data_IF_636730863507
#
_entry.id   IF_636730863507
#
_cell.length_a   1.000
_cell.length_b   1.000
_cell.length_c   1.000
_cell.angle_alpha   90.00
_cell.angle_beta   90.00
_cell.angle_gamma   90.00
#
_symmetry.space_group_name_H-M   'P 1'
#
loop_
_entity.id
_entity.type
_entity.pdbx_description
1 polymer ?
#
# COMPACT_ATOMS: atom_id res chain seq x y z
N UNK A 1 -4.25 32.67 8.31
CA UNK A 1 -2.92 31.44 9.26
C UNK A 1 -2.20 31.39 10.13
N UNK A 2 -2.32 31.28 10.75
CA UNK A 2 -1.21 31.67 11.85
C UNK A 2 0.18 30.96 11.85
N UNK A 3 1.22 31.27 11.79
CA UNK A 3 2.53 30.94 11.38
C UNK A 3 2.44 29.22 12.03
N UNK A 4 2.25 29.16 13.20
CA UNK A 4 1.94 27.56 13.69
C UNK A 4 0.97 26.60 13.09
N UNK A 5 0.02 26.95 12.44
CA UNK A 5 -0.64 26.25 11.34
C UNK A 5 -0.10 25.59 10.15
N UNK A 6 0.75 26.91 9.59
CA UNK A 6 1.82 26.92 8.36
C UNK A 6 2.59 25.69 8.82
N UNK A 7 3.16 25.64 10.38
CA UNK A 7 4.34 25.02 10.76
C UNK A 7 3.93 23.60 11.10
N UNK A 8 3.17 22.79 11.37
CA UNK A 8 2.15 21.71 11.58
C UNK A 8 1.89 21.03 10.21
N UNK A 9 1.29 21.62 9.47
CA UNK A 9 0.95 21.18 8.27
C UNK A 9 2.29 20.88 7.30
N UNK A 10 3.51 21.82 7.64
CA UNK A 10 4.86 21.25 6.74
C UNK A 10 5.00 20.68 7.74
N UNK A 11 5.35 19.88 8.72
CA UNK A 11 5.61 19.11 9.56
C UNK A 11 5.08 17.26 9.38
N UNK A 12 3.47 18.02 8.94
CA UNK A 12 2.75 16.45 8.50
C UNK A 12 2.84 16.29 7.21
N UNK A 13 3.20 17.40 6.33
CA UNK A 13 3.27 16.97 5.14
C UNK A 13 4.39 16.12 4.53
N UNK A 14 5.61 16.52 5.23
CA UNK A 14 7.09 16.19 5.91
C UNK A 14 7.26 14.79 5.83
N UNK A 15 6.06 14.50 7.16
CA UNK A 15 6.81 13.37 7.85
C UNK A 15 6.26 12.07 6.70
N UNK A 16 5.11 12.47 6.08
CA UNK A 16 4.22 12.02 4.86
C UNK A 16 5.55 11.18 3.77
N UNK A 17 5.77 12.29 3.39
CA UNK A 17 7.00 12.54 1.92
C UNK A 17 8.28 11.83 2.41
N UNK A 18 8.52 12.07 3.98
CA UNK A 18 10.08 11.17 4.10
C UNK A 18 9.05 9.79 4.08
N UNK A 19 8.35 9.13 4.54
CA UNK A 19 7.77 7.81 4.71
C UNK A 19 7.98 6.99 3.19
N UNK A 20 6.75 7.63 2.26
CA UNK A 20 6.99 7.40 0.70
C UNK A 20 8.20 7.39 0.54
N UNK A 21 9.05 8.21 0.89
CA UNK A 21 10.07 8.30 0.06
C UNK A 21 11.19 6.88 0.18
N UNK A 22 11.03 6.45 1.81
CA UNK A 22 12.00 5.71 2.81
C UNK A 22 11.43 3.93 2.43
N UNK A 23 10.08 4.37 2.27
CA UNK A 23 9.51 2.94 1.91
C UNK A 23 9.64 2.31 0.54
N UNK A 24 9.49 3.57 0.15
CA UNK A 24 10.00 3.31 -1.82
C UNK A 24 11.09 2.75 -1.62
N UNK A 25 12.16 3.07 -1.23
CA UNK A 25 13.45 3.04 -1.85
C UNK A 25 13.60 1.49 -1.10
N UNK A 26 12.72 1.25 0.14
CA UNK A 26 13.12 0.14 1.00
C UNK A 26 12.38 -0.91 0.07
N UNK A 27 11.28 -1.05 -0.57
CA UNK A 27 10.61 -2.03 -1.36
C UNK A 27 11.44 -2.76 -2.48
N UNK A 28 11.98 -1.20 -3.47
CA UNK A 28 12.73 -1.34 -4.27
C UNK A 28 14.33 -2.28 -3.90
N UNK A 29 14.89 -2.05 -3.35
CA UNK A 29 16.04 -2.62 -2.23
C UNK A 29 15.78 -4.17 -2.27
N UNK A 30 14.42 -4.38 -1.49
CA UNK A 30 14.17 -5.82 -0.81
C UNK A 30 13.85 -6.65 -2.41
N UNK A 31 13.40 -6.18 -3.68
CA UNK A 31 12.95 -7.00 -4.79
C UNK A 31 14.12 -6.77 -5.32
N UNK A 32 15.24 -6.09 -5.33
CA UNK A 32 16.82 -6.55 -6.01
C UNK A 32 17.51 -7.43 -5.21
N UNK A 33 16.74 -7.19 -4.08
CA UNK A 33 17.59 -8.45 -3.27
C UNK A 33 17.09 -10.03 -3.79
N UNK A 34 16.09 -9.34 -4.33
CA UNK A 34 14.96 -10.99 -4.46
C UNK A 34 14.19 -11.39 -3.28
N UNK A 35 13.68 -10.78 -2.43
CA UNK A 35 12.92 -11.11 -1.67
C UNK A 35 11.29 -11.46 -1.75
N UNK A 36 10.86 -10.76 -3.22
CA UNK A 36 9.83 -11.11 -3.06
C UNK A 36 9.41 -12.85 -3.86
N UNK A 37 10.50 -12.78 -5.36
CA UNK A 37 10.96 -13.84 -6.00
C UNK A 37 11.35 -15.12 -5.16
N UNK A 38 12.29 -15.01 -4.01
CA UNK A 38 12.20 -16.22 -2.70
C UNK A 38 10.80 -16.45 -2.19
N UNK A 39 9.90 -15.59 -1.66
CA UNK A 39 8.65 -15.77 -1.01
C UNK A 39 7.61 -16.30 -2.01
N UNK A 40 7.59 -16.48 -3.83
CA UNK A 40 7.40 -16.44 -4.62
C UNK A 40 7.09 -18.08 -5.01
N UNK A 41 8.84 -18.60 -4.47
CA UNK A 41 8.83 -19.51 -5.16
C UNK A 41 8.74 -20.48 -3.44
N UNK A 42 8.79 -19.99 -2.89
CA UNK A 42 8.02 -21.05 -1.31
C UNK A 42 6.69 -21.20 -1.32
N UNK A 43 5.87 -20.23 -1.82
CA UNK A 43 4.50 -20.29 -2.45
C UNK A 43 4.29 -21.48 -3.21
N UNK A 44 4.96 -21.29 -4.82
CA UNK A 44 5.23 -22.58 -5.47
C UNK A 44 5.07 -23.79 -5.23
N UNK A 45 6.39 -24.14 -3.83
CA UNK A 45 6.92 -25.03 -3.35
C UNK A 45 5.71 -25.63 -2.61
N UNK A 46 4.99 -24.66 -1.83
CA UNK A 46 4.46 -24.92 -0.64
C UNK A 46 2.93 -25.59 -1.24
N UNK A 47 2.66 -24.89 -1.78
CA UNK A 47 1.46 -25.22 -3.17
C UNK A 47 1.22 -26.95 -3.60
N UNK A 48 2.03 -27.45 -4.09
CA UNK A 48 2.60 -28.46 -4.52
C UNK A 48 1.86 -29.02 -5.50
N UNK A 49 1.63 -28.53 -6.57
CA UNK A 49 1.52 -29.05 -7.77
C UNK A 49 -0.29 -27.97 -7.88
N UNK A 50 -0.98 -27.92 -6.85
CA UNK A 50 -1.99 -27.47 -6.85
C UNK A 50 -2.54 -25.47 -7.31
N UNK A 51 -2.83 -25.22 -8.44
CA UNK A 51 -3.25 -24.11 -9.00
C UNK A 51 -3.55 -23.24 -8.17
N UNK A 52 -4.58 -23.52 -7.39
CA UNK A 52 -5.96 -23.10 -6.46
C UNK A 52 -4.82 -22.73 -5.32
N UNK A 53 -4.46 -23.47 -4.21
CA UNK A 53 -3.53 -23.42 -3.37
C UNK A 53 -2.40 -22.32 -3.66
N UNK A 54 -1.82 -22.49 -4.71
CA UNK A 54 -0.88 -21.12 -5.11
C UNK A 54 -1.67 -20.08 -5.37
N UNK A 55 -2.72 -19.57 -6.20
CA UNK A 55 -3.48 -18.89 -6.01
C UNK A 55 -3.72 -18.12 -4.92
N UNK A 56 -4.28 -19.17 -4.09
CA UNK A 56 -5.02 -18.41 -2.31
C UNK A 56 -3.55 -18.21 -1.62
N UNK A 57 -2.29 -18.62 -1.82
CA UNK A 57 -0.98 -18.08 -1.21
C UNK A 57 -0.82 -17.24 -1.99
N UNK A 58 -0.59 -17.19 -2.91
CA UNK A 58 -0.23 -15.56 -3.34
C UNK A 58 -1.58 -14.30 -3.13
N UNK A 59 -2.66 -14.43 -3.17
CA UNK A 59 -3.73 -13.62 -2.32
C UNK A 59 -3.01 -13.28 -1.07
N UNK A 60 -2.65 -14.74 -0.07
CA UNK A 60 -2.28 -14.41 1.49
C UNK A 60 -1.18 -13.33 1.04
N UNK A 61 -0.07 -13.33 0.49
CA UNK A 61 1.11 -12.93 0.28
C UNK A 61 0.78 -11.47 -0.22
N UNK A 62 -0.34 -11.06 -1.29
CA UNK A 62 -0.63 -9.72 -1.85
C UNK A 62 -1.45 -8.74 -0.62
N UNK A 63 -2.00 -9.60 0.21
CA UNK A 63 -2.37 -8.73 1.17
C UNK A 63 -1.54 -8.40 2.31
N UNK A 64 -0.43 -9.33 3.12
CA UNK A 64 0.34 -9.17 3.74
C UNK A 64 1.35 -7.90 3.11
N UNK A 65 1.83 -8.47 1.94
CA UNK A 65 2.84 -6.96 1.33
C UNK A 65 1.87 -5.77 1.31
N UNK A 66 0.90 -5.96 0.68
CA UNK A 66 -0.25 -4.66 1.60
C UNK A 66 -0.68 -3.68 2.77
N UNK A 67 -0.64 -4.65 3.46
CA UNK A 67 -0.68 -3.95 4.79
C UNK A 67 0.73 -3.44 5.64
N UNK A 68 1.83 -4.22 5.06
CA UNK A 68 3.04 -3.54 6.10
C UNK A 68 3.87 -3.18 5.05
N UNK A 69 4.16 -3.12 4.11
CA UNK A 69 5.23 -2.72 2.97
C UNK A 69 4.33 -1.16 2.01
N UNK A 70 3.10 -1.59 1.49
CA UNK A 70 1.77 -0.33 0.90
C UNK A 70 1.27 -1.24 -0.48
N UNK A 71 0.63 -0.67 -1.25
CA UNK A 71 -0.38 -0.39 -2.01
C UNK A 71 0.55 -0.60 -3.18
N UNK A 72 1.68 0.38 -3.02
CA UNK A 72 2.03 0.60 -4.44
C UNK A 72 3.29 -0.07 -4.36
N UNK A 73 4.00 -0.86 -3.60
CA UNK A 73 4.25 -2.06 -3.41
C UNK A 73 3.98 -3.31 -3.82
N UNK A 74 2.54 -3.63 -3.52
CA UNK A 74 2.26 -4.75 -4.10
C UNK A 74 1.55 -4.35 -5.60
N UNK A 75 1.32 -3.42 -6.04
CA UNK A 75 0.76 -3.05 -7.31
C UNK A 75 2.34 -2.95 -8.60
N UNK A 76 2.94 -2.73 -7.86
CA UNK A 76 4.32 -2.04 -8.94
C UNK A 76 5.25 -3.28 -8.83
N UNK A 77 5.54 -3.99 -7.37
CA UNK A 77 6.62 -5.11 -7.23
C UNK A 77 6.51 -6.58 -7.12
N UNK A 78 5.03 -6.42 -6.46
CA UNK A 78 4.83 -8.17 -6.06
C UNK A 78 4.18 -8.97 -7.52
N UNK A 79 3.54 -7.56 -8.30
CA UNK A 79 2.54 -8.10 -9.25
C UNK A 79 3.44 -8.84 -10.62
N UNK A 80 4.60 -8.08 -11.30
CA UNK A 80 5.08 -8.64 -11.95
C UNK A 80 5.97 -10.21 -11.68
N UNK A 81 6.91 -10.21 -10.40
CA UNK A 81 6.68 -11.05 -9.27
C UNK A 81 6.06 -12.59 -10.05
N UNK A 82 4.77 -12.33 -9.19
CA UNK A 82 3.77 -13.37 -9.71
C UNK A 82 3.09 -13.57 -10.64
N UNK A 83 3.43 -13.03 -11.55
CA UNK A 83 2.76 -13.24 -13.02
C UNK A 83 4.08 -13.81 -13.74
N UNK A 84 4.98 -13.39 -13.52
CA UNK A 84 6.07 -13.91 -13.81
C UNK A 84 6.08 -15.64 -13.41
N UNK A 85 5.98 -15.82 -12.22
CA UNK A 85 6.05 -17.25 -11.61
C UNK A 85 4.84 -17.79 -11.98
N UNK A 86 3.58 -17.53 -12.15
CA UNK A 86 2.32 -18.22 -12.88
C UNK A 86 2.70 -18.10 -14.16
N UNK A 87 3.35 -17.77 -14.95
CA UNK A 87 3.67 -18.23 -16.79
C UNK A 87 4.76 -19.23 -16.86
N UNK A 88 5.73 -19.13 -15.63
CA UNK A 88 6.79 -20.38 -15.58
C UNK A 88 6.66 -21.30 -15.25
N UNK A 89 5.16 -21.51 -14.42
CA UNK A 89 4.52 -22.67 -14.01
C UNK A 89 3.11 -23.08 -14.64
N UNK A 90 3.08 -22.62 -16.30
CA UNK A 90 2.32 -22.83 -17.45
C UNK A 90 1.25 -22.27 -17.03
N UNK A 91 1.13 -21.63 -15.69
CA UNK A 91 -0.72 -21.13 -15.32
C UNK A 91 -0.61 -19.49 -16.19
N UNK A 92 -1.87 -19.48 -15.78
CA UNK A 92 -2.63 -18.59 -16.56
C UNK A 92 -2.14 -17.01 -15.46
N UNK A 93 -1.90 -16.00 -15.98
CA UNK A 93 -1.12 -14.77 -15.04
C UNK A 93 -2.54 -13.79 -14.82
N UNK A 94 -3.53 -13.94 -15.47
CA UNK A 94 -4.30 -13.07 -15.50
C UNK A 94 -5.18 -12.82 -13.79
N UNK A 95 -5.24 -14.32 -13.15
CA UNK A 95 -5.81 -14.30 -11.94
C UNK A 95 -4.86 -13.56 -10.58
N UNK A 96 -3.84 -13.70 -10.65
CA UNK A 96 -2.72 -13.43 -10.21
C UNK A 96 -2.51 -12.05 -10.04
N UNK A 97 -2.78 -11.14 -11.60
CA UNK A 97 -2.74 -9.73 -11.68
C UNK A 97 -3.88 -9.61 -10.96
N UNK A 98 -5.02 -9.69 -11.11
CA UNK A 98 -6.51 -9.08 -11.00
C UNK A 98 -6.10 -9.65 -9.24
N UNK A 99 -5.99 -10.71 -8.39
CA UNK A 99 -6.00 -10.49 -7.05
C UNK A 99 -4.58 -9.28 -6.69
N UNK A 100 -3.57 -9.42 -7.21
CA UNK A 100 -2.67 -8.73 -6.72
C UNK A 100 -2.93 -7.08 -6.98
N UNK A 101 -3.77 -6.68 -7.60
CA UNK A 101 -4.27 -5.09 -8.02
C UNK A 101 -5.49 -4.98 -7.43
N UNK A 102 -6.23 -5.68 -7.05
CA UNK A 102 -7.31 -5.37 -6.21
C UNK A 102 -7.41 -5.85 -4.51
N UNK A 103 -6.07 -6.35 -4.04
CA UNK A 103 -5.64 -6.52 -2.70
C UNK A 103 -4.94 -5.37 -2.61
N UNK A 104 -4.43 -4.89 -3.62
CA UNK A 104 -3.60 -3.64 -3.13
C UNK A 104 -4.18 -2.48 -2.56
N UNK A 105 -5.33 -2.20 -3.05
CA UNK A 105 -6.61 -1.34 -2.68
C UNK A 105 -7.03 -1.95 -1.54
N UNK A 106 -7.94 -2.82 -1.17
CA UNK A 106 -8.86 -3.20 -0.47
C UNK A 106 -8.36 -4.08 0.60
N UNK A 107 -6.93 -4.01 0.75
CA UNK A 107 -6.07 -4.49 2.13
C UNK A 107 -5.34 -3.78 2.41
N UNK A 108 -4.92 -2.05 1.96
CA UNK A 108 -4.64 -1.27 2.54
C UNK A 108 -5.23 -0.98 3.70
N UNK A 109 -6.62 -0.85 4.20
CA UNK A 109 -6.90 0.23 5.21
C UNK A 109 -6.70 -0.09 6.90
N UNK A 110 -5.78 -1.59 6.72
CA UNK A 110 -5.79 -1.77 8.22
C UNK A 110 -4.52 -1.32 8.74
N UNK A 111 -3.26 -0.97 8.43
CA UNK A 111 -2.56 0.05 8.87
C UNK A 111 -2.29 1.61 8.14
N UNK A 112 -1.91 2.28 8.86
CA UNK A 112 -1.17 3.50 8.49
C UNK A 112 -0.64 3.60 7.31
N UNK A 113 0.45 2.68 7.57
CA UNK A 113 1.88 2.90 6.71
C UNK A 113 1.09 1.88 5.14
N UNK A 114 0.38 1.67 5.19
CA UNK A 114 -0.52 0.98 3.91
C UNK A 114 -0.70 1.49 2.61
N UNK A 115 -1.22 3.07 3.17
CA UNK A 115 -1.42 4.10 2.28
C UNK A 115 -1.26 5.55 2.65
N UNK A 116 -1.01 6.41 1.61
CA UNK A 116 -0.47 7.68 2.49
C UNK A 116 -1.74 8.15 2.83
N UNK A 117 -2.80 8.23 2.26
CA UNK A 117 -4.29 8.54 2.79
C UNK A 117 -4.49 8.04 4.05
N UNK A 118 -3.94 7.11 4.72
CA UNK A 118 -4.45 6.47 6.50
C UNK A 118 -3.24 7.30 6.87
N UNK A 119 -2.06 7.50 6.75
CA UNK A 119 -0.69 8.59 7.30
C UNK A 119 -1.36 9.65 7.17
N UNK A 120 -1.82 10.72 6.50
CA UNK A 120 -2.92 11.78 6.42
C UNK A 120 -3.79 11.93 7.33
N UNK A 121 -4.54 10.70 7.54
CA UNK A 121 -5.63 10.63 8.66
C UNK A 121 -5.14 10.75 10.20
N UNK A 122 -3.95 9.07 9.69
CA UNK A 122 -3.61 9.29 11.22
C UNK A 122 -2.95 11.04 12.02
N UNK A 123 -2.20 11.32 11.08
CA UNK A 123 -1.68 12.26 11.45
C UNK A 123 -2.19 13.69 12.34
N UNK A 124 -3.76 13.78 11.13
CA UNK A 124 -4.87 14.82 11.40
C UNK A 124 -5.82 14.20 12.85
N UNK A 125 -5.83 13.46 12.84
CA UNK A 125 -6.09 12.35 14.53
C UNK A 125 -5.73 12.58 15.22
N UNK A 126 -4.09 12.84 14.84
CA UNK A 126 -3.21 12.27 16.16
C UNK A 126 -3.19 11.37 16.64
N UNK A 127 -3.53 9.93 16.03
CA UNK A 127 -3.84 8.86 16.78
C UNK A 127 -2.40 7.72 16.35
N UNK A 128 -2.37 7.01 17.42
CA UNK A 128 -1.59 5.72 17.29
C UNK A 128 -1.37 5.03 15.96
N UNK A 129 -0.64 3.83 16.04
CA UNK A 129 -0.73 2.58 14.56
C UNK A 129 -1.71 1.83 15.20
N UNK A 130 -2.31 1.52 16.74
CA UNK A 130 -3.14 0.91 17.18
C UNK A 130 -4.29 1.21 17.31
N UNK A 131 -4.31 2.88 17.48
CA UNK A 131 -5.83 3.36 17.56
C UNK A 131 -6.49 3.23 16.45
N UNK A 132 -5.82 3.36 15.15
CA UNK A 132 -6.12 3.19 13.61
C UNK A 132 -6.32 1.92 13.64
N UNK A 133 -5.84 0.85 13.32
CA UNK A 133 -6.07 -0.36 13.57
C UNK A 133 -7.15 -1.06 14.30
N UNK A 134 -7.39 -0.62 15.18
CA UNK A 134 -8.83 -0.83 16.25
C UNK A 134 -9.84 -0.27 15.68
N UNK A 135 -9.87 0.66 15.11
CA UNK A 135 -10.97 1.45 14.21
C UNK A 135 -11.20 0.69 13.12
N UNK A 136 -10.08 0.39 12.08
CA UNK A 136 -10.37 -0.18 11.01
C UNK A 136 -9.95 -1.69 10.82
N UNK A 137 -9.88 -2.07 11.76
CA UNK A 137 -10.03 -3.86 11.62
C UNK A 137 -11.14 -4.39 10.83
N UNK A 138 -12.52 -3.68 11.55
CA UNK A 138 -13.65 -4.37 11.10
C UNK A 138 -13.98 -3.94 9.31
N UNK A 139 -13.56 -2.77 8.92
CA UNK A 139 -13.76 -2.20 7.73
C UNK A 139 -12.62 -2.96 6.76
N UNK A 140 -11.65 -2.60 7.45
CA UNK A 140 -10.02 -3.88 6.63
C UNK A 140 -10.63 -5.30 6.39
N UNK A 141 -11.27 -5.92 7.16
CA UNK A 141 -11.97 -7.10 6.57
C UNK A 141 -12.19 -7.76 6.15
N UNK A 142 -13.64 -6.48 5.54
CA UNK A 142 -14.94 -6.77 5.39
C UNK A 142 -14.34 -6.42 3.68
N UNK A 143 -13.65 -5.35 4.04
CA UNK A 143 -12.90 -5.23 2.17
C UNK A 143 -11.88 -6.52 1.89
N UNK A 144 -11.34 -6.99 2.34
CA UNK A 144 -10.43 -7.92 2.03
C UNK A 144 -11.65 -9.52 1.93
N UNK A 145 -12.45 -9.36 2.36
CA UNK A 145 -13.07 -10.94 2.60
C UNK A 145 -14.21 -10.51 0.87
N UNK A 146 -14.21 -9.30 1.00
CA UNK A 146 -15.76 -9.11 0.20
C UNK A 146 -14.87 -9.54 -1.50
N UNK A 147 -13.93 -8.93 -1.36
CA UNK A 147 -12.62 -8.79 -2.19
C UNK A 147 -12.50 -10.11 -3.18
N UNK A 148 -12.00 -10.64 -1.69
CA UNK A 148 -11.72 -11.92 -2.42
C UNK A 148 -12.79 -13.02 -3.09
N UNK A 149 -14.06 -12.87 -2.11
CA UNK A 149 -15.13 -13.35 -2.44
C UNK A 149 -15.43 -13.19 -3.83
N UNK A 150 -15.26 -12.07 -4.13
CA UNK A 150 -15.58 -11.29 -5.65
C UNK A 150 -14.23 -12.06 -6.91
N UNK A 151 -13.04 -12.19 -6.24
CA UNK A 151 -11.94 -12.93 -7.29
C UNK A 151 -12.01 -14.19 -7.24
N UNK A 152 -12.55 -15.15 -6.18
CA UNK A 152 -13.06 -16.72 -6.46
C UNK A 152 -14.31 -16.25 -7.20
N UNK A 153 -15.24 -15.50 -7.64
CA UNK A 153 -16.65 -15.88 -8.35
C UNK A 153 -15.94 -15.39 -10.14
N UNK A 154 -14.87 -14.37 -10.17
CA UNK A 154 -14.28 -13.84 -11.07
C UNK A 154 -13.73 -15.00 -11.83
N UNK A 155 -12.89 -15.49 -11.17
CA UNK A 155 -11.36 -16.37 -11.26
C UNK A 155 -11.87 -18.13 -11.53
N UNK A 156 -13.03 -18.29 -10.87
CA UNK A 156 -13.06 -19.67 -11.10
C UNK A 156 -13.36 -20.42 -11.86
N UNK A 157 -13.50 -20.06 -13.02
CA UNK A 157 -13.27 -20.31 -14.62
C UNK A 157 -11.71 -20.85 -14.87
N UNK A 158 -11.13 -19.63 -14.47
CA UNK A 158 -9.73 -19.06 -14.67
C UNK A 158 -8.26 -20.08 -13.37
N UNK A 159 -9.21 -20.02 -12.70
CA UNK A 159 -8.32 -20.67 -11.43
C UNK A 159 -7.65 -21.32 -11.93
N UNK A 160 -6.32 -22.00 -11.83
CA UNK A 160 -5.29 -22.64 -12.37
C UNK A 160 -5.96 -24.17 -12.13
N UNK A 161 -5.61 -24.97 -12.93
CA UNK A 161 -5.75 -26.52 -12.61
C UNK A 161 -4.26 -27.32 -11.55
N UNK A 162 -3.89 -27.93 -12.09
CA UNK A 162 -2.33 -28.53 -11.17
C UNK A 162 -1.34 -28.33 -12.22
N UNK A 163 -0.24 -28.13 -11.54
CA UNK A 163 0.91 -28.01 -12.25
C UNK A 163 1.88 -28.62 -11.75
N UNK A 164 3.47 -29.01 -12.38
CA UNK A 164 4.11 -29.53 -11.60
C UNK A 164 5.33 -29.11 -11.66
N UNK A 165 5.63 -29.02 -10.18
CA UNK A 165 5.84 -28.43 -8.53
C UNK A 165 7.59 -28.50 -9.06
N UNK A 166 8.09 -29.15 -10.36
CA UNK A 166 9.37 -29.55 -10.64
C UNK A 166 9.90 -28.19 -11.70
N UNK A 167 8.71 -27.34 -12.26
CA UNK A 167 9.08 -26.74 -13.56
C UNK A 167 9.48 -25.69 -12.38
N UNK A 168 9.28 -24.92 -11.10
CA UNK A 168 9.64 -24.10 -10.81
C UNK A 168 11.40 -23.92 -10.53
N UNK A 169 12.22 -23.78 -11.73
CA UNK A 169 13.25 -23.07 -11.62
C UNK A 169 13.19 -21.99 -10.85
N UNK A 170 13.91 -22.33 -10.11
CA UNK A 170 13.81 -20.85 -9.30
C UNK A 170 15.84 -20.52 -9.52
N UNK A 171 15.89 -19.75 -10.48
CA UNK A 171 17.67 -19.03 -10.22
C UNK A 171 17.52 -18.75 -8.99
N UNK A 172 18.82 -19.16 -8.40
CA UNK A 172 18.77 -18.99 -7.18
C UNK A 172 19.64 -17.50 -7.10
N UNK A 173 19.18 -16.99 -6.07
CA UNK A 173 19.19 -15.13 -5.76
C UNK A 173 20.84 -15.38 -5.76
N UNK A 174 21.57 -13.86 -6.49
CA UNK A 174 22.56 -13.58 -6.94
C UNK A 174 23.45 -13.36 -5.90
N UNK A 175 23.26 -13.18 -4.42
CA UNK A 175 23.65 -12.93 -3.01
C UNK A 175 22.72 -13.04 -2.07
N UNK A 176 23.07 -14.44 -1.83
CA UNK A 176 22.52 -15.23 -0.25
C UNK A 176 22.78 -14.11 0.87
N UNK A 177 23.59 -13.47 0.89
CA UNK A 177 23.75 -12.92 2.10
C UNK A 177 22.70 -11.35 2.12
N UNK A 178 23.17 -11.31 0.84
CA UNK A 178 22.04 -9.89 0.67
C UNK A 178 20.40 -10.09 0.88
N UNK A 179 20.24 -11.31 0.56
CA UNK A 179 18.67 -11.82 0.72
C UNK A 179 18.25 -11.82 2.29
N UNK A 180 19.49 -12.48 2.92
CA UNK A 180 19.29 -12.80 4.10
C UNK A 180 19.32 -11.30 5.16
N UNK A 181 20.19 -10.21 4.87
CA UNK A 181 19.93 -9.20 5.20
C UNK A 181 18.54 -8.46 5.09
N UNK A 182 18.21 -8.48 3.74
CA UNK A 182 16.90 -7.84 3.34
C UNK A 182 15.73 -8.46 3.79
N UNK A 183 15.72 -9.61 4.32
CA UNK A 183 14.78 -10.42 4.98
C UNK A 183 14.63 -9.85 6.20
N UNK A 184 15.92 -9.45 7.35
CA UNK A 184 15.74 -9.28 8.22
C UNK A 184 15.40 -7.95 8.61
N UNK A 185 16.00 -6.63 7.44
CA UNK A 185 15.15 -5.75 7.42
C UNK A 185 14.13 -5.49 7.48
N UNK A 186 13.41 -6.00 6.38
CA UNK A 186 11.93 -6.14 6.18
C UNK A 186 11.36 -6.44 7.35
N UNK A 187 11.63 -7.41 8.50
CA UNK A 187 11.28 -8.05 9.30
C UNK A 187 11.30 -7.01 10.83
N UNK A 188 12.71 -6.30 10.58
CA UNK A 188 12.45 -5.10 11.36
C UNK A 188 11.31 -4.44 11.01
N UNK A 189 11.53 -3.58 10.07
CA UNK A 189 9.78 -2.24 9.74
C UNK A 189 9.17 -2.83 9.98
N UNK A 190 8.41 -4.28 10.16
CA UNK A 190 7.64 -4.55 10.61
C UNK A 190 7.10 -4.72 12.28
N UNK A 191 8.49 -5.15 12.67
CA UNK A 191 8.63 -5.27 14.56
C UNK A 191 8.32 -3.67 14.72
N UNK A 192 9.22 -2.87 14.19
CA UNK A 192 9.72 -0.94 14.53
C UNK A 192 7.89 -0.21 14.33
N UNK A 193 7.30 -0.75 13.16
CA UNK A 193 5.62 -0.72 13.22
C UNK A 193 4.96 -1.27 14.43
N UNK A 194 4.99 -2.05 14.37
CA UNK A 194 4.27 -2.79 15.75
C UNK A 194 4.52 -2.34 16.98
N UNK A 195 5.97 -1.86 17.07
CA UNK A 195 6.28 -1.01 18.45
C UNK A 195 5.83 -0.01 18.05
N UNK A 196 5.01 1.17 17.39
CA UNK A 196 4.47 2.26 17.34
C UNK A 196 5.79 3.34 17.04
N UNK A 197 7.07 2.90 16.57
CA UNK A 197 8.07 3.57 16.03
C UNK A 197 7.22 4.49 15.02
N UNK A 198 7.36 5.93 14.44
CA UNK A 198 6.84 6.25 13.65
C UNK A 198 7.09 6.04 12.05
N UNK A 199 6.08 6.04 11.64
CA UNK A 199 6.47 5.37 10.55
C UNK A 199 7.99 5.45 9.94
N UNK A 200 8.00 6.93 8.73
CA UNK A 200 9.35 7.45 8.55
C UNK A 200 10.05 6.88 9.39
N UNK A 201 10.84 6.62 10.39
CA UNK A 201 11.74 6.05 11.07
C UNK A 201 12.11 4.60 11.07
N UNK A 202 10.98 4.04 11.06
CA UNK A 202 10.70 2.57 10.81
C UNK A 202 11.44 2.55 9.52
N UNK A 203 10.55 3.19 8.63
CA UNK A 203 11.34 2.97 6.96
C UNK A 203 12.52 3.40 6.44
N UNK A 204 12.86 4.24 7.45
CA UNK A 204 14.47 5.25 6.86
C UNK A 204 15.23 4.12 7.84
N UNK A 205 14.69 3.48 8.59
CA UNK A 205 15.82 2.56 9.48
C UNK A 205 16.37 1.32 8.55
N UNK A 206 14.70 0.38 8.31
CA UNK A 206 15.45 -0.08 7.11
C UNK A 206 15.92 -0.26 6.06
N UNK A 207 15.42 1.19 5.21
CA UNK A 207 16.60 1.89 4.12
C UNK A 207 17.80 1.80 4.40
N UNK A 208 18.06 2.53 5.30
CA UNK A 208 19.42 2.44 5.82
C UNK A 208 20.21 0.89 5.93
N UNK A 209 19.74 0.43 6.31
CA UNK A 209 20.82 -0.82 6.64
C UNK A 209 20.90 -1.68 5.47
N UNK A 210 19.61 -1.28 4.15
CA UNK A 210 20.02 -2.06 3.38
C UNK A 210 20.72 -1.06 1.81
N UNK A 211 20.80 0.16 2.03
CA UNK A 211 21.57 0.91 1.77
C UNK A 211 23.13 0.07 1.71
N UNK A 212 23.17 0.35 3.18
CA UNK A 212 24.33 0.26 3.78
C UNK A 212 25.03 -1.50 3.04
N UNK A 213 23.87 -2.41 3.30
CA UNK A 213 24.50 -3.78 2.60
C UNK A 213 24.84 -3.91 1.16
N UNK A 214 23.80 -2.64 0.83
CA UNK A 214 24.08 -2.69 -1.07
C UNK A 214 25.51 -2.29 -1.75
N UNK A 215 25.87 -1.28 -0.55
CA UNK A 215 27.20 0.05 -0.60
C UNK A 215 28.45 -1.56 -0.99
N UNK A 216 28.39 -2.58 0.28
CA UNK A 216 29.45 -3.19 0.46
C UNK A 216 29.09 -4.16 -0.72
N UNK A 217 27.74 -5.11 -0.88
CA UNK A 217 27.78 -6.12 -1.80
C UNK A 217 27.69 -5.77 -3.57
N UNK A 218 26.55 -4.81 -3.66
CA UNK A 218 25.97 -4.62 -4.69
C UNK A 218 26.20 -3.14 -4.88
N UNK A 219 27.07 -2.20 -5.13
CA UNK A 219 27.20 -1.26 -5.23
C UNK A 219 26.71 -0.83 -7.01
N UNK A 220 27.13 -1.56 -7.80
CA UNK A 220 26.61 -1.04 -9.15
C UNK A 220 24.64 -1.10 -9.18
N UNK A 221 24.12 -1.61 -8.23
CA UNK A 221 22.65 -1.71 -7.94
C UNK A 221 22.02 -0.19 -7.64
N UNK A 222 22.99 0.26 -6.70
CA UNK A 222 22.40 1.74 -6.18
C UNK A 222 22.82 3.02 -7.41
N UNK A 223 21.60 3.14 -7.81
CA UNK A 223 21.02 4.29 -8.70
C UNK A 223 20.61 4.95 -8.28
N UNK A 224 20.25 6.45 -9.05
CA UNK A 224 19.68 7.21 -8.43
C UNK A 224 18.47 7.26 -9.05
N UNK A 225 17.85 6.19 -9.94
CA UNK A 225 16.57 5.68 -9.82
C UNK A 225 15.91 5.20 -9.23
N UNK A 226 16.80 4.52 -8.35
CA UNK A 226 16.20 3.86 -6.52
C UNK A 226 15.12 5.00 -5.92
N UNK A 227 15.71 6.28 -6.11
CA UNK A 227 14.83 7.54 -5.67
C UNK A 227 13.66 7.96 -6.30
N UNK A 228 12.46 7.75 -5.32
CA UNK A 228 11.23 8.26 -6.38
C UNK A 228 11.25 9.61 -5.93
N UNK A 229 11.93 10.47 -6.73
CA UNK A 229 11.80 11.89 -7.03
C UNK A 229 10.72 12.60 -7.27
N UNK A 230 10.14 11.92 -8.48
CA UNK A 230 9.30 12.24 -9.74
C UNK A 230 8.09 12.25 -8.44
N UNK A 231 7.86 11.08 -8.09
CA UNK A 231 6.96 10.60 -7.12
C UNK A 231 6.37 11.60 -5.58
N UNK A 232 7.76 11.66 -5.27
CA UNK A 232 7.68 13.02 -4.19
C UNK A 232 7.12 14.43 -4.47
N UNK A 233 7.83 14.93 -5.59
CA UNK A 233 7.49 16.14 -6.02
C UNK A 233 6.63 15.99 -6.60
N UNK A 234 5.83 14.73 -7.34
CA UNK A 234 4.26 15.33 -7.73
C UNK A 234 3.45 15.29 -6.62
N UNK A 235 3.50 14.44 -5.63
CA UNK A 235 3.03 14.40 -4.21
C UNK A 235 2.94 15.51 -3.62
N UNK A 236 4.11 15.93 -3.71
CA UNK A 236 4.35 17.69 -2.82
C UNK A 236 3.71 18.66 -3.78
N UNK A 237 3.51 18.70 -4.90
CA UNK A 237 2.88 19.78 -5.75
C UNK A 237 1.12 19.54 -6.07
N UNK A 238 1.21 17.98 -6.05
CA UNK A 238 -0.17 17.94 -5.49
C UNK A 238 -0.94 18.25 -4.43
N UNK A 239 -0.24 18.46 -2.92
CA UNK A 239 -0.42 18.99 -1.49
C UNK A 239 -0.62 20.21 -2.02
N UNK A 240 0.29 20.86 -2.63
CA UNK A 240 0.37 22.64 -2.87
C UNK A 240 -0.96 22.78 -3.50
N UNK A 241 -1.47 22.57 -4.75
CA UNK A 241 -2.06 22.51 -5.49
C UNK A 241 -3.82 22.01 -4.84
N UNK A 242 -4.04 21.09 -4.64
CA UNK A 242 -5.62 21.04 -3.64
C UNK A 242 -5.19 21.98 -2.18
N UNK A 243 -4.14 22.30 -1.86
CA UNK A 243 -4.08 23.61 -0.75
C UNK A 243 -5.00 24.91 -0.90
N UNK A 244 -4.19 25.11 -2.14
CA UNK A 244 -4.45 26.38 -2.60
C UNK A 244 -6.04 26.08 -3.35
N UNK A 245 -6.62 25.37 -3.89
CA UNK A 245 -7.94 25.54 -4.46
C UNK A 245 -8.68 25.13 -3.27
N UNK A 246 -8.47 24.60 -2.57
CA UNK A 246 -9.65 24.98 -0.95
C UNK A 246 -9.38 26.08 -0.28
N UNK A 247 -8.29 26.88 -0.15
CA UNK A 247 -8.40 28.28 0.31
C UNK A 247 -8.77 29.32 -0.37
N UNK A 248 -9.08 29.10 -1.86
CA UNK A 248 -10.01 30.00 -2.73
C UNK A 248 -11.04 29.27 -3.04
N UNK A 249 -11.44 28.34 -2.30
CA UNK A 249 -13.10 27.97 -2.15
C UNK A 249 -13.86 27.39 -3.74
N UNK A 250 -12.20 26.90 -4.51
CA UNK A 250 -13.02 26.49 -5.54
C UNK A 250 -13.30 24.32 -5.33
N UNK A 251 -12.97 23.66 -4.55
CA UNK A 251 -13.42 23.13 -3.84
C UNK A 251 -15.23 22.72 -3.13
N UNK A 252 -15.60 24.14 -2.94
CA UNK A 252 -16.72 24.35 -1.85
C UNK A 252 -18.10 23.85 -2.56
N UNK A 253 -18.16 23.23 -3.83
CA UNK A 253 -18.93 22.69 -4.55
C UNK A 253 -18.93 21.40 -4.50
N UNK A 254 -18.13 20.32 -3.33
CA UNK A 254 -17.74 19.51 -3.08
C UNK A 254 -18.58 18.76 -1.91
N UNK A 255 -19.16 20.18 -1.13
CA UNK A 255 -19.69 19.90 0.14
C UNK A 255 -21.02 19.53 -0.14
N UNK A 256 -22.20 19.90 -1.12
CA UNK A 256 -23.71 19.96 -1.19
C UNK A 256 -23.10 18.04 -1.99
N UNK A 257 -22.41 17.65 -2.58
CA UNK A 257 -22.46 16.48 -3.45
C UNK A 257 -21.98 15.35 -2.26
N UNK A 258 -20.70 15.62 -1.71
CA UNK A 258 -20.64 14.56 -0.56
C UNK A 258 -21.76 15.00 0.62
N UNK A 259 -22.76 15.60 0.76
CA UNK A 259 -23.82 15.78 1.93
C UNK A 259 -23.06 16.25 3.05
N UNK A 260 -23.93 16.16 4.43
CA UNK A 260 -23.81 16.66 5.50
C UNK A 260 -24.01 16.00 6.59
N UNK A 261 -23.84 15.91 8.07
CA UNK A 261 -24.77 15.12 8.60
C UNK A 261 -23.71 13.47 9.30
N UNK A 262 -23.99 13.20 10.29
CA UNK A 262 -23.34 12.40 10.69
C UNK A 262 -23.84 10.64 10.78
N UNK A 263 -25.38 10.69 10.10
CA UNK A 263 -26.07 9.63 10.11
C UNK A 263 -25.65 8.49 8.80
N UNK A 264 -26.22 6.99 9.09
CA UNK A 264 -25.76 6.20 7.94
C UNK A 264 -25.40 6.58 6.61
N UNK A 265 -26.61 7.16 6.26
CA UNK A 265 -27.15 7.35 4.60
C UNK A 265 -26.07 8.69 4.31
N UNK A 266 -25.81 9.67 5.30
CA UNK A 266 -24.71 10.53 4.65
C UNK A 266 -23.14 9.84 4.57
N UNK A 267 -22.96 9.35 5.62
CA UNK A 267 -21.44 8.28 5.33
C UNK A 267 -21.68 7.41 4.64
N UNK A 268 -22.46 6.83 4.00
CA UNK A 268 -22.82 5.86 3.50
C UNK A 268 -22.32 7.13 1.81
N UNK A 269 -22.94 7.93 1.49
CA UNK A 269 -23.03 9.00 0.71
C UNK A 269 -21.49 9.17 0.34
N UNK A 270 -20.94 10.09 1.35
CA UNK A 270 -19.67 10.69 1.19
C UNK A 270 -18.94 9.45 1.34
N UNK A 271 -18.96 8.01 1.19
CA UNK A 271 -17.86 7.01 1.06
C UNK A 271 -17.93 6.39 -0.43
N UNK A 272 -19.36 6.64 -0.65
CA UNK A 272 -19.77 6.77 -2.20
C UNK A 272 -19.22 7.58 -3.17
N UNK A 273 -19.25 9.31 -2.76
CA UNK A 273 -18.10 9.96 -3.87
C UNK A 273 -17.00 9.82 -3.23
N UNK A 274 -16.55 9.40 -2.50
CA UNK A 274 -15.00 9.83 -2.57
C UNK A 274 -14.73 8.11 -2.91
N UNK A 275 -15.24 7.29 -3.37
CA UNK A 275 -15.00 5.80 -3.92
C UNK A 275 -15.01 6.49 -5.88
N UNK A 276 -16.03 7.33 -5.88
CA UNK A 276 -16.13 7.53 -7.33
C UNK A 276 -14.62 8.53 -8.12
N UNK A 277 -14.74 8.95 -7.15
CA UNK A 277 -13.73 10.17 -6.94
C UNK A 277 -12.10 9.66 -7.32
N UNK A 278 -12.38 8.72 -6.45
CA UNK A 278 -10.73 8.13 -6.22
C UNK A 278 -10.44 6.95 -7.68
N UNK A 279 -11.59 6.49 -8.28
CA UNK A 279 -11.65 5.87 -9.11
C UNK A 279 -11.09 6.72 -10.55
N UNK A 280 -11.58 7.97 -10.16
CA UNK A 280 -11.61 9.01 -11.56
C UNK A 280 -10.58 9.55 -11.79
N UNK A 281 -9.76 9.76 -10.36
CA UNK A 281 -8.56 10.56 -9.99
C UNK A 281 -7.28 9.92 -9.30
N UNK A 282 -7.47 8.95 -8.66
CA UNK A 282 -6.68 8.61 -7.84
C UNK A 282 -6.97 8.50 -6.29
N UNK A 283 -6.55 7.52 -5.20
CA UNK A 283 -6.75 7.67 -4.35
C UNK A 283 -6.60 9.28 -2.61
N UNK A 284 -5.38 9.63 -3.28
CA UNK A 284 -4.78 10.16 -2.67
C UNK A 284 -5.15 12.12 -3.17
N UNK A 285 -5.53 12.39 -4.35
CA UNK A 285 -6.24 13.54 -4.82
C UNK A 285 -7.48 13.75 -4.61
N UNK A 286 -8.22 12.06 -4.63
CA UNK A 286 -9.53 12.28 -4.20
C UNK A 286 -9.54 12.42 -2.51
N UNK A 287 -8.92 12.01 -1.79
CA UNK A 287 -8.78 12.17 -0.60
C UNK A 287 -8.57 13.67 0.03
N UNK A 288 -7.75 14.20 -0.56
CA UNK A 288 -7.30 15.59 -0.42
C UNK A 288 -8.49 16.51 -0.53
N UNK A 289 -8.86 16.29 -1.24
CA UNK A 289 -10.04 17.09 -2.15
C UNK A 289 -11.50 17.51 -1.13
N UNK A 290 -11.46 16.04 -0.71
CA UNK A 290 -12.79 15.88 0.15
C UNK A 290 -12.49 15.86 1.68
N UNK A 291 -11.12 15.92 1.93
CA UNK A 291 -11.05 15.91 3.46
C UNK A 291 -11.48 17.38 4.10
N UNK A 292 -11.67 18.76 3.65
CA UNK A 292 -11.80 19.66 3.90
C UNK A 292 -13.54 19.51 4.67
N UNK A 293 -14.16 18.74 3.84
CA UNK A 293 -15.66 18.58 3.82
C UNK A 293 -16.06 16.91 5.35
N UNK A 294 -15.10 16.57 5.46
CA UNK A 294 -15.07 15.50 6.29
C UNK A 294 -14.58 15.84 7.93
N UNK A 295 -13.36 17.11 7.98
CA UNK A 295 -12.97 17.60 9.13
C UNK A 295 -13.87 18.09 10.17
N UNK A 296 -14.82 17.92 10.22
CA UNK A 296 -16.30 17.93 10.87
C UNK A 296 -16.36 17.21 12.24
N UNK A 297 -15.78 15.72 11.95
CA UNK A 297 -16.44 14.22 12.35
C UNK A 297 -14.93 13.65 12.09
N UNK A 298 -14.21 12.93 13.38
CA UNK A 298 -14.04 11.73 13.11
C UNK A 298 -14.71 10.57 11.95
N UNK A 299 -16.09 10.42 12.24
CA UNK A 299 -17.02 9.19 11.39
C UNK A 299 -17.12 9.66 10.08
N UNK A 300 -17.01 10.76 9.76
CA UNK A 300 -16.55 11.04 8.63
C UNK A 300 -15.54 11.03 7.93
N UNK A 301 -14.33 11.07 8.35
CA UNK A 301 -13.27 11.34 7.99
C UNK A 301 -12.65 9.46 7.67
N UNK A 302 -12.93 8.86 8.70
CA UNK A 302 -12.86 6.98 8.33
C UNK A 302 -14.21 7.05 6.95
N UNK A 303 -15.21 7.27 6.81
CA UNK A 303 -16.05 7.02 5.82
C UNK A 303 -15.30 7.65 4.62
N UNK A 304 -14.50 8.70 4.33
CA UNK A 304 -13.85 9.40 3.55
C UNK A 304 -12.87 8.74 3.05
N UNK A 305 -12.13 7.98 3.92
CA UNK A 305 -10.73 6.83 4.05
C UNK A 305 -11.27 5.65 3.31
N UNK A 306 -12.35 5.15 4.05
CA UNK A 306 -13.28 3.55 3.48
C UNK A 306 -13.70 3.69 1.73
N UNK A 307 -13.98 5.43 1.70
CA UNK A 307 -14.58 5.24 0.24
C UNK A 307 -13.30 5.40 -0.64
N UNK A 308 -12.39 6.33 0.15
CA UNK A 308 -11.34 6.22 -1.06
C UNK A 308 -10.19 5.10 -1.69
N UNK A 309 -10.49 4.32 -0.66
CA UNK A 309 -9.62 3.36 -0.57
C UNK A 309 -10.02 1.72 -0.98
N UNK A 310 -11.26 1.68 -1.45
CA UNK A 310 -12.01 0.46 -1.59
C UNK A 310 -12.72 0.87 -2.97
#
# INVERSE_FOLDING_TARGET
MSADVLVSEAERIGSVLAFLLFVTVTAELLDAAGVFRAASHLLARAARGSGTVLWLLSVALATVVTVFLSLDTTAVLLTPVLLTMARGLGERPWPFALATVWLANSASLLLPVSNLTNLLLVHRLDWSVWTFATHMWAPALVSVVVTIGLLVVVCRREVPGDYRAESATWDAPPDRVLLRVATVAAGILVVLLVAEVPPYVAAGTSMTILLVAFAWRRRPDLRWSLFPVRLVVLTTVLFAVVTVLSQLGLLDWLRPVAGEGEDWLALLRLSAVAGVASNAVNNLPAYLALEPVALDSTRRMLALLIGTNV
#
